data_IF_560327612879
#
_entry.id   IF_560327612879
#
_cell.length_a   1.000
_cell.length_b   1.000
_cell.length_c   1.000
_cell.angle_alpha   90.00
_cell.angle_beta   90.00
_cell.angle_gamma   90.00
#
_symmetry.space_group_name_H-M   'P 1'
#
loop_
_entity.id
_entity.type
_entity.pdbx_description
1 polymer ?
#
# COMPACT_ATOMS: atom_id res chain seq x y z
N UNK A 1 58.70 27.42 -37.13
CA UNK A 1 59.22 26.12 -37.03
C UNK A 1 58.06 25.42 -36.60
N UNK A 2 57.36 24.39 -37.28
CA UNK A 2 56.34 23.65 -38.03
C UNK A 2 56.45 22.66 -36.41
N UNK A 3 55.55 23.08 -35.32
CA UNK A 3 55.33 21.41 -34.28
C UNK A 3 54.43 20.51 -34.95
N UNK A 4 55.34 19.56 -34.99
CA UNK A 4 54.83 18.20 -35.61
C UNK A 4 54.06 17.52 -34.27
N UNK A 5 52.75 17.23 -34.58
CA UNK A 5 51.99 16.48 -33.99
C UNK A 5 52.53 15.32 -33.86
N UNK A 6 53.27 14.46 -33.44
CA UNK A 6 53.61 12.84 -33.04
C UNK A 6 52.27 12.26 -32.56
N UNK A 7 51.45 11.47 -33.55
CA UNK A 7 50.58 10.84 -32.93
C UNK A 7 51.16 9.62 -32.36
N UNK A 8 50.65 9.16 -31.39
CA UNK A 8 51.10 8.32 -30.23
C UNK A 8 51.14 6.47 -30.75
N UNK A 9 52.02 6.11 -30.54
CA UNK A 9 52.44 4.53 -31.46
C UNK A 9 51.13 4.00 -30.70
N UNK A 10 50.18 3.50 -31.34
CA UNK A 10 49.35 2.08 -30.99
C UNK A 10 49.95 1.24 -30.53
N UNK A 11 49.51 0.65 -29.28
CA UNK A 11 49.55 -0.95 -29.24
C UNK A 11 50.72 -1.63 -27.92
N UNK A 12 51.32 -0.19 -27.85
CA UNK A 12 52.00 -0.87 -26.45
C UNK A 12 51.67 -0.45 -25.07
N UNK A 13 50.85 0.48 -24.75
CA UNK A 13 50.00 0.41 -23.82
C UNK A 13 48.40 0.22 -24.35
N UNK A 14 47.66 -0.10 -22.99
CA UNK A 14 46.35 -0.83 -23.23
C UNK A 14 45.91 -0.32 -24.13
N UNK A 15 44.61 -1.24 -24.81
CA UNK A 15 43.86 -0.87 -26.04
C UNK A 15 43.04 0.17 -25.74
N UNK A 16 43.39 1.06 -27.10
CA UNK A 16 42.13 2.02 -27.30
C UNK A 16 41.29 3.18 -26.56
N UNK A 17 41.42 4.37 -25.98
CA UNK A 17 40.70 5.42 -25.80
C UNK A 17 39.00 5.40 -26.43
N UNK A 18 39.15 4.67 -27.17
CA UNK A 18 38.08 4.83 -27.90
C UNK A 18 37.01 3.96 -27.12
N UNK A 19 37.80 2.62 -26.90
CA UNK A 19 36.53 1.59 -26.52
C UNK A 19 36.18 1.54 -25.10
N UNK A 20 36.92 2.63 -24.27
CA UNK A 20 36.54 2.90 -22.78
C UNK A 20 35.66 4.09 -23.09
N UNK A 21 35.62 4.98 -24.24
CA UNK A 21 34.70 5.74 -24.27
C UNK A 21 32.97 5.79 -24.89
N UNK A 22 32.98 4.71 -25.51
CA UNK A 22 32.15 3.77 -25.71
C UNK A 22 31.39 3.02 -24.64
N UNK A 23 32.01 2.11 -23.83
CA UNK A 23 32.05 1.38 -22.92
C UNK A 23 31.33 2.34 -21.45
N UNK A 24 31.57 3.68 -21.41
CA UNK A 24 31.38 4.54 -20.49
C UNK A 24 30.11 5.59 -21.01
N UNK A 25 29.84 5.52 -22.22
CA UNK A 25 28.89 5.89 -22.72
C UNK A 25 27.38 4.98 -22.52
N UNK A 26 28.05 3.91 -22.52
CA UNK A 26 27.12 2.48 -22.74
C UNK A 26 26.39 2.31 -21.23
N UNK A 27 27.73 2.54 -20.33
CA UNK A 27 26.88 2.06 -19.03
C UNK A 27 26.17 3.35 -18.70
N UNK A 28 26.27 4.61 -18.87
CA UNK A 28 25.43 5.86 -18.76
C UNK A 28 24.25 5.82 -19.07
N UNK A 29 23.86 4.87 -20.44
CA UNK A 29 22.60 4.77 -20.69
C UNK A 29 21.83 4.04 -20.37
N UNK A 30 22.75 2.99 -19.90
CA UNK A 30 22.33 1.92 -18.84
C UNK A 30 21.78 2.15 -17.76
N UNK A 31 22.48 2.69 -17.10
CA UNK A 31 22.71 3.23 -15.74
C UNK A 31 21.19 3.89 -15.67
N UNK A 32 21.37 5.51 -16.68
CA UNK A 32 20.14 6.12 -17.03
C UNK A 32 18.94 5.17 -17.43
N UNK A 33 18.53 4.47 -18.28
CA UNK A 33 17.85 3.58 -18.32
C UNK A 33 17.21 2.73 -17.41
N UNK A 34 18.07 1.98 -16.24
CA UNK A 34 17.58 1.11 -15.31
C UNK A 34 17.52 2.71 -13.99
N UNK A 35 17.93 3.69 -13.69
CA UNK A 35 17.49 4.56 -12.71
C UNK A 35 15.96 5.07 -13.53
N UNK A 36 15.84 5.39 -14.90
CA UNK A 36 14.25 5.68 -15.21
C UNK A 36 13.31 4.64 -14.42
N UNK A 37 13.80 3.74 -15.39
CA UNK A 37 13.12 2.41 -14.91
C UNK A 37 12.83 1.81 -13.30
N UNK A 38 13.39 2.41 -12.25
CA UNK A 38 13.09 2.15 -10.93
C UNK A 38 12.28 3.13 -10.36
N UNK A 39 12.28 4.33 -11.07
CA UNK A 39 11.52 5.52 -10.25
C UNK A 39 10.32 5.31 -10.81
N UNK A 40 10.26 4.60 -11.87
CA UNK A 40 8.64 4.59 -12.61
C UNK A 40 8.09 3.23 -12.06
N UNK A 41 9.33 2.63 -11.31
CA UNK A 41 8.30 1.57 -10.10
C UNK A 41 8.24 1.77 -9.05
N UNK A 42 8.98 2.65 -8.40
CA UNK A 42 8.50 3.65 -7.29
C UNK A 42 7.28 4.17 -7.26
N UNK A 43 6.91 5.00 -8.37
CA UNK A 43 6.02 5.75 -8.70
C UNK A 43 4.79 4.85 -8.49
N UNK A 44 4.71 3.86 -9.64
CA UNK A 44 3.69 2.64 -9.90
C UNK A 44 3.24 2.21 -8.29
N UNK A 45 4.06 1.91 -7.73
CA UNK A 45 3.76 1.18 -6.43
C UNK A 45 2.98 1.97 -5.28
N UNK A 46 3.58 3.43 -5.20
CA UNK A 46 3.44 4.63 -4.74
C UNK A 46 1.41 4.85 -5.11
N UNK A 47 1.53 4.88 -6.50
CA UNK A 47 0.33 5.00 -6.64
C UNK A 47 -0.79 4.27 -6.29
N UNK A 48 -0.42 2.86 -7.05
CA UNK A 48 -0.84 1.47 -6.81
C UNK A 48 -1.48 1.21 -5.20
N UNK A 49 -0.95 1.60 -3.92
CA UNK A 49 -0.74 1.74 -2.79
C UNK A 49 -2.29 2.88 -2.56
N UNK A 50 -1.87 3.82 -2.87
CA UNK A 50 -2.98 5.08 -2.38
C UNK A 50 -4.24 4.80 -2.91
N UNK A 51 -4.62 4.03 -4.29
CA UNK A 51 -5.73 4.03 -5.33
C UNK A 51 -6.36 2.46 -4.48
N UNK A 52 -5.98 1.69 -4.11
CA UNK A 52 -6.01 0.31 -3.86
C UNK A 52 -7.31 0.40 -2.80
N UNK A 53 -7.39 1.47 -2.30
CA UNK A 53 -8.31 0.91 -1.22
C UNK A 53 -9.67 2.07 -1.80
N UNK A 54 -10.46 0.96 -2.73
CA UNK A 54 -11.99 1.98 -2.68
C UNK A 54 -12.92 1.52 -1.70
N UNK A 55 -12.63 1.45 -0.73
CA UNK A 55 -13.22 1.57 1.00
C UNK A 55 -12.58 1.38 1.88
N UNK A 56 -12.61 2.32 2.81
CA UNK A 56 -11.92 2.99 3.98
C UNK A 56 -13.02 3.07 5.21
N UNK A 57 -12.79 2.76 5.95
CA UNK A 57 -13.75 2.59 7.13
C UNK A 57 -12.62 3.01 8.61
N UNK A 58 -13.24 3.47 9.24
CA UNK A 58 -13.08 4.35 10.84
C UNK A 58 -14.36 3.41 11.45
N UNK A 59 -13.66 3.30 12.81
CA UNK A 59 -14.43 3.24 14.13
C UNK A 59 -14.14 4.58 15.22
N UNK A 60 -15.54 4.92 15.04
CA UNK A 60 -16.04 6.05 15.72
C UNK A 60 -15.71 5.68 17.08
N UNK A 61 -16.77 4.70 17.56
CA UNK A 61 -17.25 4.44 18.81
C UNK A 61 -16.90 2.80 19.13
N UNK A 62 -17.20 2.30 20.14
CA UNK A 62 -17.36 0.85 21.02
C UNK A 62 -18.73 1.07 21.88
N UNK A 63 -19.43 -0.15 22.20
CA UNK A 63 -19.82 0.15 23.12
C UNK A 63 -20.30 -1.92 23.62
N UNK A 64 -19.24 -1.87 24.77
CA UNK A 64 -19.18 -3.67 25.41
C UNK A 64 -19.57 -3.67 26.72
N UNK A 65 -20.66 -2.94 27.11
CA UNK A 65 -21.59 -2.79 28.45
C UNK A 65 -22.21 -3.75 28.17
N UNK A 66 -22.63 -5.24 27.17
CA UNK A 66 -23.13 -6.11 27.71
C UNK A 66 -22.17 -7.45 27.62
N UNK A 67 -22.40 -8.22 28.04
CA UNK A 67 -21.39 -9.47 29.00
C UNK A 67 -21.67 -10.49 27.27
N UNK A 68 -22.25 -10.74 26.39
CA UNK A 68 -22.35 -11.52 25.04
C UNK A 68 -22.95 -10.75 24.15
N UNK A 69 -22.37 -9.59 24.21
CA UNK A 69 -22.90 -8.67 22.78
C UNK A 69 -21.92 -7.18 22.65
N UNK A 70 -21.27 -7.38 21.47
CA UNK A 70 -20.61 -5.44 21.59
C UNK A 70 -21.48 -5.14 20.53
N UNK A 71 -21.33 -3.49 20.55
CA UNK A 71 -21.48 -2.79 19.34
C UNK A 71 -20.36 -1.84 19.14
N UNK A 72 -20.74 -1.67 17.61
CA UNK A 72 -19.56 -0.75 17.09
C UNK A 72 -20.46 -0.15 16.40
N UNK A 73 -19.49 1.66 16.34
CA UNK A 73 -20.20 2.85 15.12
C UNK A 73 -18.96 2.65 13.88
N UNK A 74 -19.24 2.26 13.08
CA UNK A 74 -18.40 2.84 11.95
C UNK A 74 -18.97 3.28 10.97
N UNK A 75 -17.97 4.46 10.58
CA UNK A 75 -17.94 5.49 9.07
C UNK A 75 -17.33 5.22 8.25
N UNK A 76 -17.85 4.75 7.10
CA UNK A 76 -17.25 3.95 6.01
C UNK A 76 -17.29 4.92 5.21
N UNK A 77 -16.25 5.36 4.05
CA UNK A 77 -15.77 5.79 3.13
C UNK A 77 -15.97 4.93 1.47
N UNK A 78 -16.49 4.97 0.41
CA UNK A 78 -16.56 4.53 -0.48
C UNK A 78 -17.11 5.19 -1.37
N UNK A 79 -16.91 4.64 -3.00
CA UNK A 79 -17.53 5.05 -4.06
C UNK A 79 -18.75 4.83 -3.75
N UNK A 80 -19.72 5.76 -4.70
CA UNK A 80 -21.26 5.93 -4.06
C UNK A 80 -21.95 4.59 -4.83
N UNK A 81 -21.70 3.76 -6.19
CA UNK A 81 -21.76 2.88 -6.05
C UNK A 81 -21.04 1.51 -6.17
N UNK A 82 -20.01 1.37 -5.36
CA UNK A 82 -18.86 0.03 -4.65
C UNK A 82 -19.50 -0.19 -3.90
N UNK A 83 -19.26 -1.60 -3.12
CA UNK A 83 -20.10 -2.49 -2.49
C UNK A 83 -18.87 -2.99 -1.84
N UNK A 84 -19.21 -3.17 -0.40
CA UNK A 84 -17.58 -3.84 0.38
C UNK A 84 -17.78 -3.97 1.66
N UNK A 85 -17.45 -5.32 2.31
CA UNK A 85 -17.73 -5.69 3.62
C UNK A 85 -16.01 -5.35 4.47
N UNK A 86 -16.50 -4.60 5.77
CA UNK A 86 -15.58 -4.53 6.57
C UNK A 86 -15.84 -5.43 7.96
N UNK A 87 -14.68 -5.93 8.23
CA UNK A 87 -14.47 -7.17 9.04
C UNK A 87 -14.14 -6.66 10.74
N UNK A 88 -15.06 -6.51 11.70
CA UNK A 88 -14.42 -6.34 12.61
C UNK A 88 -14.23 -7.93 13.83
N UNK A 89 -13.91 -7.26 14.90
CA UNK A 89 -13.29 -8.32 16.10
C UNK A 89 -13.40 -7.63 17.30
N UNK A 90 -14.18 -8.81 18.24
CA UNK A 90 -14.32 -8.07 19.52
C UNK A 90 -12.84 -8.88 20.16
N UNK A 91 -12.29 -8.50 21.08
CA UNK A 91 -11.59 -8.75 22.00
C UNK A 91 -11.85 -9.19 23.75
N UNK A 92 -11.37 -10.08 24.28
CA UNK A 92 -11.76 -9.92 25.89
C UNK A 92 -9.95 -9.41 26.82
N UNK A 93 -10.36 -9.31 27.76
CA UNK A 93 -9.09 -9.18 28.36
C UNK A 93 -7.63 -9.44 28.26
N UNK A 94 -7.58 -10.91 28.25
CA UNK A 94 -6.85 -11.63 27.81
C UNK A 94 -6.45 -11.44 26.60
N UNK A 95 -6.88 -10.40 25.69
CA UNK A 95 -6.66 -10.51 24.08
C UNK A 95 -7.07 -11.66 23.17
N UNK A 96 -7.90 -12.77 23.26
CA UNK A 96 -8.65 -13.47 23.17
C UNK A 96 -10.10 -13.09 21.90
N UNK A 97 -10.02 -13.50 20.77
CA UNK A 97 -10.91 -13.22 20.21
C UNK A 97 -12.08 -13.92 20.85
N UNK A 98 -12.99 -13.04 21.02
CA UNK A 98 -14.51 -13.71 21.33
C UNK A 98 -15.50 -13.17 20.85
N UNK A 99 -15.19 -12.57 19.36
CA UNK A 99 -16.53 -12.34 18.22
C UNK A 99 -15.73 -11.69 17.25
N UNK A 100 -16.48 -11.95 16.06
CA UNK A 100 -15.98 -12.17 14.69
C UNK A 100 -17.20 -11.59 13.96
N UNK A 101 -17.47 -10.29 12.95
CA UNK A 101 -18.41 -9.86 12.06
C UNK A 101 -17.72 -9.71 11.29
N UNK A 102 -18.65 -9.80 9.71
CA UNK A 102 -18.46 -9.07 8.57
C UNK A 102 -19.91 -8.43 8.16
N UNK A 103 -19.20 -6.97 7.92
CA UNK A 103 -20.45 -5.86 7.47
C UNK A 103 -20.92 -5.57 6.56
N UNK A 104 -21.73 -6.26 5.62
CA UNK A 104 -22.13 -5.70 3.83
C UNK A 104 -22.35 -3.88 4.16
N UNK A 105 -21.81 -3.05 3.58
CA UNK A 105 -22.32 -1.68 2.85
C UNK A 105 -22.23 -1.62 1.53
N UNK A 106 -23.32 -1.77 1.33
CA UNK A 106 -24.06 -1.53 0.28
C UNK A 106 -24.80 -0.82 -0.45
N UNK A 107 -24.86 0.24 0.52
CA UNK A 107 -25.70 1.43 0.18
C UNK A 107 -25.64 2.42 -0.86
N UNK A 108 -26.04 3.19 -2.15
CA UNK A 108 -25.63 4.06 -2.70
C UNK A 108 -25.16 5.54 -2.25
N UNK A 109 -24.34 5.14 -1.34
CA UNK A 109 -23.95 6.55 -0.24
C UNK A 109 -22.16 6.61 -0.50
N UNK A 110 -20.95 7.74 -0.58
CA UNK A 110 -20.37 7.96 -0.45
C UNK A 110 -19.29 7.88 1.05
N UNK A 111 -20.40 7.93 1.78
CA UNK A 111 -20.37 8.08 3.29
C UNK A 111 -21.35 7.22 4.01
N UNK A 112 -21.38 6.18 4.60
CA UNK A 112 -22.01 5.49 5.17
C UNK A 112 -22.01 5.41 6.86
N UNK A 113 -22.52 6.04 7.99
CA UNK A 113 -22.81 5.59 9.58
C UNK A 113 -23.75 4.63 10.09
N UNK A 114 -23.02 3.94 10.48
CA UNK A 114 -24.26 2.38 10.97
C UNK A 114 -23.43 1.97 12.57
N UNK A 115 -24.04 1.48 12.97
CA UNK A 115 -24.43 0.98 14.62
C UNK A 115 -24.22 -0.86 14.24
N UNK A 116 -23.25 -1.60 14.40
CA UNK A 116 -23.28 -2.58 13.77
C UNK A 116 -23.45 -3.47 15.22
N UNK A 117 -24.24 -4.32 15.72
CA UNK A 117 -24.13 -5.33 16.89
C UNK A 117 -23.44 -6.47 16.55
N UNK A 118 -22.35 -7.12 17.37
CA UNK A 118 -21.64 -8.45 17.14
C UNK A 118 -22.22 -8.81 18.27
N UNK A 119 -22.53 -10.31 18.24
CA UNK A 119 -22.51 -11.23 19.30
C UNK A 119 -20.92 -11.89 19.36
N UNK A 120 -20.90 -12.07 20.60
CA UNK A 120 -19.33 -12.57 21.54
C UNK A 120 -19.48 -13.52 22.52
N UNK A 121 -18.69 -14.57 22.30
CA UNK A 121 -18.50 -16.27 23.03
C UNK A 121 -18.55 -15.41 24.87
N UNK A 122 -18.14 -14.66 24.87
CA UNK A 122 -18.05 -13.73 26.42
C UNK A 122 -17.53 -12.57 26.77
N UNK A 123 -17.37 -11.49 27.61
CA UNK A 123 -17.16 -9.90 27.69
C UNK A 123 -16.41 -9.31 26.55
N UNK A 124 -16.76 -8.93 25.94
CA UNK A 124 -15.61 -8.27 25.26
C UNK A 124 -15.25 -6.26 25.97
N UNK A 125 -13.72 -6.27 25.95
CA UNK A 125 -13.36 -4.97 26.81
C UNK A 125 -12.46 -3.78 25.57
N UNK A 126 -12.14 -4.65 24.31
CA UNK A 126 -12.21 -3.79 23.04
C UNK A 126 -13.02 -4.60 22.13
N UNK A 127 -12.74 -3.55 20.79
CA UNK A 127 -13.13 -3.74 19.28
C UNK A 127 -12.35 -3.26 18.68
N UNK A 128 -12.17 -4.28 17.60
CA UNK A 128 -10.86 -3.48 16.71
C UNK A 128 -11.50 -3.92 15.19
N UNK A 129 -11.44 -2.96 14.02
CA UNK A 129 -11.66 -2.90 12.81
C UNK A 129 -10.57 -3.75 12.04
N UNK A 130 -10.33 -4.76 11.81
CA UNK A 130 -9.93 -5.62 11.20
C UNK A 130 -9.38 -5.09 9.62
N UNK A 131 -9.95 -4.67 8.97
CA UNK A 131 -9.88 -4.03 8.10
C UNK A 131 -11.18 -3.94 6.68
N UNK A 132 -11.43 -3.40 5.51
CA UNK A 132 -12.62 -3.10 4.50
C UNK A 132 -11.44 -3.67 3.02
N UNK A 133 -12.82 -4.13 2.64
CA UNK A 133 -12.69 -4.95 1.65
C UNK A 133 -13.43 -4.48 0.44
N UNK A 134 -13.00 -4.26 -0.92
CA UNK A 134 -14.37 -4.14 -2.21
C UNK A 134 -14.83 -5.89 -1.85
N UNK A 135 -16.15 -5.78 -2.20
CA UNK A 135 -16.70 -6.87 -2.76
C UNK A 135 -16.62 -7.58 -3.89
#
# INVERSE_FOLDING_TARGET
MSAVREDLPEGRYGRARSADEQTDRRLKITGGVLGVLFLAMIVWFGWSHVTGTAISGEMIKFDVSAATQAKVHLEVHKDREGSGYCTVRALAEDGSEVGRKDALFDQDAARVDKVISLRTTSQATAVELVGCSPA
#
